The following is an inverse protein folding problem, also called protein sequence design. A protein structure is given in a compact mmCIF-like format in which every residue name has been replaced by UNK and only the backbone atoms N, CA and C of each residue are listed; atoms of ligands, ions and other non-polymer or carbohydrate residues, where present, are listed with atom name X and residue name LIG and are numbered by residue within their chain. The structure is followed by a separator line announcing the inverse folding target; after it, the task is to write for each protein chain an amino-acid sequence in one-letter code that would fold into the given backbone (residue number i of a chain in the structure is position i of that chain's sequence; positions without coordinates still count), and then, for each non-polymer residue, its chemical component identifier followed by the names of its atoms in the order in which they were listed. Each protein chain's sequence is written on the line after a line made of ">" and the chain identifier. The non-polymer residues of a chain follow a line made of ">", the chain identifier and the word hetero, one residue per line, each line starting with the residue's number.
data_IF_991731606556
#
_entry.id   IF_991731606556
#
_cell.length_a   1.000
_cell.length_b   1.000
_cell.length_c   1.000
_cell.angle_alpha   90.00
_cell.angle_beta   90.00
_cell.angle_gamma   90.00
#
_symmetry.space_group_name_H-M   'P 1'
#
loop_
_entity.id
_entity.type
_entity.pdbx_description
1 polymer ?
#
# COMPACT_ATOMS: atom_id res chain seq x y z
N UNK A 1 0.89 -26.68 11.12
CA UNK A 1 2.40 -26.78 11.74
C UNK A 1 2.43 -25.76 12.40
N UNK A 2 2.96 -26.19 14.00
CA UNK A 2 3.91 -24.98 14.85
C UNK A 2 4.34 -24.38 14.73
N UNK A 3 4.01 -22.77 14.47
CA UNK A 3 5.10 -21.84 14.49
C UNK A 3 6.51 -21.85 15.55
N UNK A 4 7.54 -22.22 14.56
CA UNK A 4 8.72 -21.71 15.29
C UNK A 4 8.36 -20.94 15.72
N UNK A 5 8.91 -20.25 17.23
CA UNK A 5 8.56 -18.91 17.83
C UNK A 5 10.07 -17.95 17.19
N UNK A 6 10.09 -17.24 16.22
CA UNK A 6 11.11 -16.66 15.56
C UNK A 6 11.76 -15.71 16.84
N UNK A 7 12.86 -15.86 16.76
CA UNK A 7 13.77 -15.49 18.25
C UNK A 7 13.87 -13.92 17.43
N UNK A 8 13.37 -12.89 18.46
CA UNK A 8 13.58 -11.65 17.87
C UNK A 8 14.20 -10.62 19.09
N UNK A 9 14.38 -9.76 18.09
CA UNK A 9 15.58 -8.69 18.85
C UNK A 9 14.71 -7.24 19.09
N UNK A 10 15.22 -6.46 19.99
CA UNK A 10 14.62 -5.01 20.30
C UNK A 10 15.41 -3.66 19.86
N UNK A 11 14.80 -3.05 18.92
CA UNK A 11 15.68 -2.08 18.62
C UNK A 11 14.64 -0.49 18.42
N UNK A 12 15.75 0.22 18.70
CA UNK A 12 15.00 1.94 18.84
C UNK A 12 15.00 2.29 17.59
N UNK A 13 13.34 2.50 17.15
CA UNK A 13 13.11 3.35 15.82
C UNK A 13 12.22 4.68 16.65
N UNK A 14 13.15 5.95 16.40
CA UNK A 14 12.52 7.09 16.64
C UNK A 14 12.35 7.56 17.97
N UNK A 15 12.79 6.76 19.26
CA UNK A 15 12.86 6.48 20.49
C UNK A 15 11.88 5.88 21.04
N UNK A 16 10.94 4.87 20.34
CA UNK A 16 10.28 3.92 20.43
C UNK A 16 11.31 2.31 20.22
N UNK A 17 10.88 1.56 21.12
CA UNK A 17 11.53 0.40 21.07
C UNK A 17 10.39 -0.72 20.34
N UNK A 18 10.73 -1.05 18.92
CA UNK A 18 9.97 -2.26 18.33
C UNK A 18 10.48 -3.51 18.54
N UNK A 19 10.11 -4.67 17.86
CA UNK A 19 10.44 -6.11 18.02
C UNK A 19 10.87 -6.14 16.80
N UNK A 20 11.89 -7.03 15.77
CA UNK A 20 12.05 -7.24 15.43
C UNK A 20 12.47 -8.93 14.55
N UNK A 21 12.61 -9.73 13.86
CA UNK A 21 13.22 -10.93 13.58
C UNK A 21 14.68 -10.58 13.93
N UNK A 22 15.48 -11.69 15.07
CA UNK A 22 16.72 -11.70 14.63
C UNK A 22 17.71 -12.16 13.82
N UNK A 23 18.20 -11.47 13.62
CA UNK A 23 18.98 -12.20 11.76
C UNK A 23 18.28 -11.82 10.83
N UNK A 24 17.13 -10.85 11.15
CA UNK A 24 16.22 -10.37 10.08
C UNK A 24 16.87 -9.56 9.29
N UNK A 25 16.68 -8.97 8.00
CA UNK A 25 16.95 -7.50 7.08
C UNK A 25 16.79 -6.59 8.21
N UNK A 26 16.05 -6.22 8.74
CA UNK A 26 15.91 -4.96 9.56
C UNK A 26 16.88 -5.20 10.80
N UNK A 27 17.54 -6.50 11.04
CA UNK A 27 18.13 -6.35 12.46
C UNK A 27 19.36 -6.17 11.80
N UNK A 28 19.96 -6.75 10.48
CA UNK A 28 21.20 -7.14 10.23
C UNK A 28 21.05 -5.61 9.52
N UNK A 29 20.88 -5.09 8.58
CA UNK A 29 20.86 -4.09 8.15
C UNK A 29 20.39 -2.57 7.81
N UNK A 30 19.80 -2.49 8.94
CA UNK A 30 18.82 -0.97 9.21
C UNK A 30 19.00 -0.85 8.37
N UNK A 31 18.20 -0.83 6.89
CA UNK A 31 17.46 -1.00 5.83
C UNK A 31 18.70 -0.36 4.79
N UNK A 32 20.16 -0.54 5.09
CA UNK A 32 21.01 -0.52 4.24
C UNK A 32 21.60 -1.77 3.95
N UNK A 33 20.97 -2.49 3.20
CA UNK A 33 21.48 -4.14 2.61
C UNK A 33 22.85 -3.60 1.61
N UNK A 34 23.83 -4.52 1.32
CA UNK A 34 24.41 -4.59 0.17
C UNK A 34 23.19 -5.28 -0.51
N UNK A 35 22.82 -4.56 -1.70
CA UNK A 35 22.39 -5.31 -3.18
C UNK A 35 22.76 -6.19 -3.37
N UNK A 36 23.95 -6.91 -3.40
CA UNK A 36 24.88 -7.87 -3.60
C UNK A 36 24.11 -9.56 -2.80
N UNK A 37 24.29 -9.10 -1.97
CA UNK A 37 23.67 -9.87 -0.54
C UNK A 37 22.13 -10.49 -1.22
N UNK A 38 21.32 -9.25 -1.10
CA UNK A 38 20.11 -9.48 -1.58
C UNK A 38 19.69 -10.11 -2.68
N UNK A 39 20.34 -9.97 -4.13
CA UNK A 39 20.44 -10.74 -4.69
C UNK A 39 20.56 -12.09 -4.90
N UNK A 40 20.82 -12.89 -3.50
CA UNK A 40 21.64 -14.09 -3.10
C UNK A 40 20.13 -14.70 -2.85
N UNK A 41 19.40 -14.37 -2.45
CA UNK A 41 18.23 -14.54 -1.73
C UNK A 41 17.24 -15.48 -2.69
N UNK A 42 17.08 -16.28 -2.84
CA UNK A 42 16.02 -17.45 -3.82
C UNK A 42 14.70 -16.66 -3.97
N UNK A 43 14.33 -15.67 -3.43
CA UNK A 43 12.57 -15.09 -3.40
C UNK A 43 13.03 -13.93 -4.13
N UNK A 44 14.24 -13.42 -4.27
CA UNK A 44 14.54 -12.29 -5.10
C UNK A 44 14.93 -12.13 -6.50
N UNK A 45 13.87 -12.23 -7.68
CA UNK A 45 14.37 -12.53 -8.55
C UNK A 45 15.35 -11.47 -9.39
N UNK A 46 15.52 -10.03 -9.27
CA UNK A 46 16.13 -9.44 -9.55
C UNK A 46 16.39 -7.91 -8.67
N UNK A 47 17.74 -7.57 -8.52
CA UNK A 47 17.72 -6.35 -7.86
C UNK A 47 18.02 -4.58 -8.88
N UNK A 48 17.82 -4.97 -9.95
CA UNK A 48 18.58 -3.76 -10.57
C UNK A 48 17.49 -3.00 -10.82
N UNK A 49 16.35 -3.13 -10.57
CA UNK A 49 15.30 -1.96 -10.54
C UNK A 49 16.14 -0.84 -9.24
N UNK A 50 16.55 -1.21 -8.01
CA UNK A 50 17.06 -0.83 -7.06
C UNK A 50 18.26 -0.31 -7.00
N UNK A 51 19.03 -1.18 -7.89
CA UNK A 51 20.78 -0.08 -8.17
C UNK A 51 20.36 1.08 -9.02
N UNK A 52 19.26 1.75 -9.86
CA UNK A 52 18.82 2.70 -10.26
C UNK A 52 18.58 3.96 -9.52
N UNK A 53 18.09 3.24 -7.66
CA UNK A 53 17.38 4.01 -7.05
C UNK A 53 18.47 4.75 -5.95
N UNK A 54 18.73 5.72 -5.66
CA UNK A 54 19.49 6.41 -4.55
C UNK A 54 19.16 5.77 -3.06
N UNK A 55 19.24 5.39 -2.12
CA UNK A 55 19.46 5.09 -0.66
C UNK A 55 19.91 6.66 0.32
N UNK A 56 19.05 7.53 0.72
CA UNK A 56 19.34 8.72 1.05
C UNK A 56 19.10 8.52 2.58
N UNK A 57 19.64 8.95 3.51
CA UNK A 57 20.04 9.27 4.82
C UNK A 57 18.84 10.38 4.92
N UNK A 58 17.87 10.62 5.71
CA UNK A 58 17.23 11.65 5.81
C UNK A 58 16.62 11.84 7.35
N UNK A 59 16.39 12.99 7.81
CA UNK A 59 15.72 12.84 9.35
C UNK A 59 14.26 12.90 9.14
N UNK A 60 13.51 12.53 9.92
CA UNK A 60 11.88 11.93 10.56
C UNK A 60 11.73 12.09 11.56
N UNK A 61 10.60 12.22 11.94
CA UNK A 61 9.51 12.18 12.89
C UNK A 61 9.72 10.63 13.91
N UNK A 62 10.43 9.76 13.44
CA UNK A 62 10.99 8.64 13.89
C UNK A 62 12.37 8.51 13.55
N UNK A 63 13.00 9.41 14.09
CA UNK A 63 14.82 9.86 14.21
C UNK A 63 15.35 9.49 12.82
N UNK A 64 16.49 9.72 12.77
CA UNK A 64 17.05 9.07 11.66
C UNK A 64 16.92 7.88 10.46
N UNK A 65 16.82 7.95 9.30
CA UNK A 65 16.36 6.80 8.77
C UNK A 65 16.77 6.61 6.90
N UNK A 66 16.74 5.42 6.74
CA UNK A 66 17.19 5.73 4.68
C UNK A 66 16.13 5.45 4.09
N UNK A 67 15.25 6.36 2.75
CA UNK A 67 14.82 6.64 2.05
C UNK A 67 15.28 6.35 0.62
N UNK A 68 14.81 5.54 -0.27
CA UNK A 68 13.59 4.72 -0.24
C UNK A 68 13.45 3.63 0.95
N UNK A 69 12.38 2.91 1.59
CA UNK A 69 12.21 1.47 1.28
C UNK A 69 12.01 0.57 0.56
N UNK A 70 12.87 -0.61 0.05
CA UNK A 70 12.62 -0.91 -0.18
C UNK A 70 11.89 -2.32 -0.22
N UNK A 71 11.26 -2.63 -1.05
CA UNK A 71 10.26 -4.37 -0.99
C UNK A 71 10.81 -5.08 -1.99
N UNK A 72 11.62 -6.22 -2.35
CA UNK A 72 12.20 -6.47 -3.43
C UNK A 72 11.23 -7.39 -3.74
N UNK A 73 10.43 -8.29 -3.01
CA UNK A 73 9.56 -8.87 -3.40
C UNK A 73 8.72 -9.22 -2.82
N UNK A 74 7.15 -8.83 -3.64
CA UNK A 74 5.83 -8.36 -3.20
C UNK A 74 4.86 -8.51 -3.45
N UNK A 75 3.66 -9.22 -3.18
CA UNK A 75 2.14 -9.32 -3.68
C UNK A 75 1.61 -8.88 -3.75
N UNK A 76 0.67 -8.30 -4.55
CA UNK A 76 -0.64 -7.21 -4.60
C UNK A 76 -2.06 -8.12 -5.28
N UNK A 77 -2.73 -7.53 -4.00
CA UNK A 77 -4.27 -7.92 -4.85
C UNK A 77 -5.51 -6.74 -4.68
N UNK A 78 -5.89 -6.20 -5.58
CA UNK A 78 -6.66 -5.03 -5.70
C UNK A 78 -8.18 -4.85 -5.93
N UNK A 79 -8.73 -4.75 -5.39
CA UNK A 79 -10.32 -4.40 -6.16
C UNK A 79 -10.72 -3.17 -6.06
N UNK A 80 -10.50 -2.51 -7.52
CA UNK A 80 -11.29 -1.07 -7.49
C UNK A 80 -12.79 -1.21 -7.95
N UNK A 81 -13.53 -0.38 -7.06
CA UNK A 81 -14.92 -0.39 -7.39
C UNK A 81 -15.28 1.02 -7.12
N UNK A 82 -16.38 1.27 -8.09
CA UNK A 82 -17.22 2.37 -7.64
C UNK A 82 -18.04 2.95 -6.79
N UNK A 83 -17.58 4.23 -5.88
CA UNK A 83 -18.49 4.63 -5.43
C UNK A 83 -19.43 6.16 -5.42
N UNK A 84 -19.91 6.62 -4.99
CA UNK A 84 -21.06 8.33 -4.97
C UNK A 84 -20.31 8.95 -4.42
N UNK A 85 -19.93 9.46 -5.04
CA UNK A 85 -18.92 10.95 -5.07
C UNK A 85 -19.46 11.58 -3.22
N UNK A 86 -20.26 11.84 -3.39
CA UNK A 86 -21.27 12.42 -2.37
C UNK A 86 -20.59 10.99 -0.70
N UNK A 87 -20.55 10.21 -0.74
CA UNK A 87 -19.88 8.92 -0.17
C UNK A 87 -18.49 9.25 0.10
N UNK A 88 -17.79 9.83 -0.91
CA UNK A 88 -16.65 9.94 -0.58
C UNK A 88 -16.01 11.18 0.00
N UNK A 89 -16.68 11.86 -0.25
CA UNK A 89 -16.65 13.47 0.15
C UNK A 89 -16.62 13.36 1.71
N UNK A 90 -17.88 12.55 2.19
CA UNK A 90 -17.72 12.81 3.82
C UNK A 90 -16.84 11.88 4.37
N UNK A 91 -15.83 11.36 3.99
CA UNK A 91 -14.62 10.34 4.16
C UNK A 91 -13.29 11.01 4.12
N UNK A 92 -13.09 11.95 2.98
CA UNK A 92 -12.30 12.59 2.29
C UNK A 92 -11.71 14.00 3.05
N UNK A 93 -10.60 14.15 3.04
CA UNK A 93 -9.97 15.50 3.59
C UNK A 93 -11.39 16.87 2.89
N UNK A 94 -11.12 18.17 3.31
CA UNK A 94 -12.13 19.32 2.34
C UNK A 94 -10.98 19.26 1.55
N UNK A 95 -9.50 19.53 1.19
CA UNK A 95 -8.74 20.00 0.26
C UNK A 95 -8.68 19.10 -0.65
N UNK A 96 -8.36 18.12 -0.88
CA UNK A 96 -8.96 16.77 -1.50
C UNK A 96 -10.04 16.43 -2.41
N UNK A 97 -9.78 16.30 -3.86
CA UNK A 97 -11.21 16.21 -4.56
C UNK A 97 -11.16 14.80 -4.92
N UNK A 98 -12.49 14.26 -4.63
CA UNK A 98 -12.15 12.43 -5.35
C UNK A 98 -12.11 12.30 -6.84
N UNK A 99 -10.97 11.75 -7.71
CA UNK A 99 -11.03 11.14 -8.44
C UNK A 99 -12.43 10.52 -9.27
N UNK A 100 -13.46 11.89 -10.11
CA UNK A 100 -14.26 10.92 -10.57
C UNK A 100 -14.55 10.12 -12.31
N UNK A 101 -14.84 9.30 -12.27
CA UNK A 101 -15.24 8.08 -13.56
C UNK A 101 -16.00 9.12 -14.61
N UNK A 102 -17.05 9.25 -13.82
CA UNK A 102 -18.26 10.18 -14.57
C UNK A 102 -19.13 10.89 -13.29
N UNK A 103 -19.66 11.82 -13.64
CA UNK A 103 -20.24 12.76 -12.96
C UNK A 103 -20.90 12.27 -11.33
N UNK A 104 -20.69 12.37 -10.09
CA UNK A 104 -21.51 11.55 -9.12
C UNK A 104 -20.81 10.10 -8.86
N UNK A 105 -19.78 9.91 -9.28
CA UNK A 105 -18.73 8.30 -9.03
C UNK A 105 -17.68 8.70 -9.30
N UNK A 106 -17.25 8.05 -8.12
CA UNK A 106 -15.87 7.97 -8.26
C UNK A 106 -15.21 6.75 -7.71
N UNK A 107 -13.63 6.14 -7.84
CA UNK A 107 -13.05 5.54 -7.11
C UNK A 107 -12.39 4.88 -5.64
N UNK A 108 -12.84 3.91 -5.64
CA UNK A 108 -12.14 3.41 -3.99
C UNK A 108 -11.79 2.22 -4.42
N UNK A 109 -11.02 1.49 -3.48
CA UNK A 109 -10.23 0.15 -3.31
C UNK A 109 -9.70 -0.49 -2.51
N UNK A 110 -10.19 -2.05 -2.31
CA UNK A 110 -9.66 -2.13 -1.21
C UNK A 110 -8.35 -3.17 -1.53
N UNK A 111 -7.52 -3.36 -0.90
CA UNK A 111 -5.66 -3.38 -1.49
C UNK A 111 -5.28 -4.45 -0.46
N UNK A 112 -4.66 -5.68 -0.48
CA UNK A 112 -3.59 -6.39 0.00
C UNK A 112 -2.63 -6.44 -0.42
N UNK A 113 -1.58 -6.78 0.14
CA UNK A 113 -0.20 -6.73 -0.03
C UNK A 113 0.47 -7.75 1.20
N UNK A 114 1.23 -8.37 0.53
CA UNK A 114 2.28 -9.21 1.38
C UNK A 114 3.37 -9.17 0.47
N UNK A 115 4.78 -9.00 1.27
CA UNK A 115 6.49 -8.30 1.55
C UNK A 115 6.91 -9.27 2.05
N UNK A 116 7.16 -10.52 0.69
CA UNK A 116 7.91 -11.85 1.49
C UNK A 116 9.59 -11.11 1.92
N UNK A 117 10.00 -10.10 0.90
CA UNK A 117 11.68 -9.93 1.07
C UNK A 117 11.56 -8.25 1.05
N UNK A 118 11.51 -7.46 2.18
CA UNK A 118 11.73 -6.29 2.35
C UNK A 118 12.64 -5.50 3.46
N UNK A 119 13.31 -4.09 3.53
CA UNK A 119 14.06 -3.68 4.75
C UNK A 119 13.47 -3.95 5.37
N UNK A 120 12.06 -4.00 6.27
CA UNK A 120 11.53 -4.00 7.28
C UNK A 120 11.09 -5.45 7.76
N UNK A 121 11.84 -6.25 7.00
CA UNK A 121 10.98 -7.63 7.51
C UNK A 121 9.82 -8.26 6.56
N UNK A 122 9.19 -9.49 7.35
CA UNK A 122 8.24 -9.64 6.35
C UNK A 122 7.30 -9.63 6.83
N UNK A 123 5.98 -8.65 6.10
CA UNK A 123 5.15 -7.91 6.61
C UNK A 123 3.59 -8.41 5.77
N UNK A 124 2.40 -8.66 6.42
CA UNK A 124 1.43 -8.34 5.16
C UNK A 124 0.27 -7.28 5.76
N UNK A 125 -0.59 -6.23 4.57
CA UNK A 125 -0.79 -5.12 5.10
C UNK A 125 -1.97 -5.34 3.88
N UNK A 126 -3.45 -4.57 4.40
CA UNK A 126 -4.70 -4.40 4.03
C UNK A 126 -5.07 -2.87 3.65
N UNK A 127 -5.45 -2.07 2.17
CA UNK A 127 -5.77 -0.95 2.38
C UNK A 127 -7.25 -0.58 2.33
N UNK A 128 -8.33 0.33 2.61
CA UNK A 128 -8.64 1.02 2.20
C UNK A 128 -8.21 2.39 1.54
N UNK A 129 -8.36 2.43 -0.29
CA UNK A 129 -7.90 3.44 -0.88
C UNK A 129 -8.81 4.35 -1.60
N UNK A 130 -8.72 6.02 -1.77
CA UNK A 130 -9.70 6.97 -2.12
C UNK A 130 -8.69 7.07 -3.53
N UNK A 131 -9.10 6.89 -4.88
CA UNK A 131 -8.79 7.98 -5.83
C UNK A 131 -9.20 9.07 -5.65
N UNK A 132 -7.64 9.69 -5.30
CA UNK A 132 -8.27 11.37 -5.73
C UNK A 132 -7.60 12.22 -6.60
N UNK A 133 -7.64 13.41 -6.90
CA UNK A 133 -7.37 14.44 -7.94
C UNK A 133 -5.86 14.90 -7.36
N UNK A 134 -5.09 15.17 -8.36
CA UNK A 134 -3.84 15.36 -7.24
C UNK A 134 -3.65 17.14 -7.05
N UNK A 135 -3.06 17.32 -6.18
CA UNK A 135 -3.82 17.99 -4.94
C UNK A 135 -3.37 19.29 -6.02
N UNK A 136 -1.81 19.99 -6.36
CA UNK A 136 -1.65 20.46 -7.25
C UNK A 136 -2.11 20.36 -8.67
N UNK A 137 -2.62 21.70 -8.89
CA UNK A 137 -2.93 21.85 -10.65
C UNK A 137 -3.60 23.26 -10.85
N UNK A 138 -2.65 23.77 -11.57
CA UNK A 138 -2.93 24.75 -12.34
C UNK A 138 -3.87 24.03 -13.76
N UNK A 139 -4.64 24.57 -14.00
CA UNK A 139 -5.57 24.06 -14.71
C UNK A 139 -5.43 22.93 -16.08
N UNK A 140 -5.74 21.94 -15.90
CA UNK A 140 -6.07 20.52 -16.52
C UNK A 140 -6.42 20.53 -16.36
N UNK A 141 -7.43 20.06 -17.19
CA UNK A 141 -8.97 19.89 -17.51
C UNK A 141 -9.26 17.91 -17.36
N UNK A 142 -10.16 16.98 -17.72
CA UNK A 142 -10.46 15.84 -17.63
C UNK A 142 -9.61 15.04 -18.74
N UNK A 143 -9.25 15.19 -19.39
CA UNK A 143 -8.43 14.75 -20.40
C UNK A 143 -7.24 14.77 -19.98
N UNK A 144 -6.52 15.37 -19.25
CA UNK A 144 -5.25 15.36 -18.55
C UNK A 144 -5.01 14.09 -16.72
N UNK A 145 -6.00 13.82 -16.56
CA UNK A 145 -6.43 12.95 -15.71
C UNK A 145 -6.34 11.63 -16.11
N UNK A 146 -6.88 11.70 -17.23
CA UNK A 146 -7.39 10.21 -18.16
C UNK A 146 -5.59 9.87 -18.66
N UNK A 147 -4.91 10.70 -18.97
CA UNK A 147 -3.60 11.02 -19.52
C UNK A 147 -2.43 10.51 -18.17
N UNK A 148 -2.79 11.12 -17.02
CA UNK A 148 -2.11 10.16 -15.68
C UNK A 148 -2.89 8.99 -15.35
N UNK A 149 -3.60 8.46 -15.08
CA UNK A 149 -4.31 7.13 -15.24
C UNK A 149 -3.51 6.10 -16.50
N UNK A 150 -3.28 6.71 -17.96
CA UNK A 150 -2.50 5.70 -19.09
C UNK A 150 -0.87 5.88 -18.39
N UNK A 151 -0.90 6.89 -18.25
CA UNK A 151 1.02 7.46 -17.56
C UNK A 151 1.43 6.62 -16.45
N UNK A 152 0.39 5.44 -15.83
CA UNK A 152 0.80 4.79 -14.32
C UNK A 152 0.68 5.99 -13.23
N UNK A 153 0.82 6.58 -13.09
CA UNK A 153 0.69 7.68 -11.99
C UNK A 153 -0.77 7.88 -11.37
N UNK A 154 -1.03 7.27 -10.07
CA UNK A 154 -2.29 7.62 -9.63
C UNK A 154 -1.72 8.54 -8.36
N UNK A 155 -3.19 9.41 -7.44
CA UNK A 155 -3.24 10.28 -6.85
C UNK A 155 -4.41 9.73 -6.02
N UNK A 156 -4.00 9.00 -4.55
CA UNK A 156 -4.72 8.57 -3.44
C UNK A 156 -4.76 9.18 -1.91
N UNK A 157 -5.77 8.83 -1.27
CA UNK A 157 -6.12 8.97 -0.39
C UNK A 157 -5.98 7.78 0.90
N UNK A 158 -5.37 6.96 1.64
CA UNK A 158 -5.52 6.24 2.70
C UNK A 158 -6.80 6.32 3.65
N UNK A 159 -7.82 5.28 3.93
CA UNK A 159 -8.80 5.68 4.77
C UNK A 159 -8.55 5.04 5.78
N UNK A 160 -7.95 3.29 5.89
CA UNK A 160 -8.03 2.66 6.21
C UNK A 160 -6.50 1.89 6.11
N UNK A 161 -5.61 1.24 7.19
CA UNK A 161 -4.57 0.50 7.01
C UNK A 161 -3.94 -0.49 7.77
N UNK A 162 -4.74 -1.42 7.93
CA UNK A 162 -4.26 -2.36 9.01
C UNK A 162 -2.87 -3.36 8.75
N UNK A 163 -2.08 -3.82 9.84
CA UNK A 163 -0.82 -4.38 9.20
C UNK A 163 -0.82 -5.33 10.22
N UNK A 164 0.13 -6.19 10.64
CA UNK A 164 0.47 -7.97 11.15
C UNK A 164 1.53 -7.24 11.96
N UNK A 165 2.62 -6.56 11.68
CA UNK A 165 3.70 -6.28 12.52
C UNK A 165 3.71 -4.74 13.20
N UNK A 166 4.66 -4.73 14.63
CA UNK A 166 4.71 -3.49 15.37
C UNK A 166 5.49 -2.40 14.54
N UNK A 167 6.53 -2.60 13.76
CA UNK A 167 7.41 -2.18 13.39
C UNK A 167 7.30 -1.52 11.58
N UNK A 168 5.92 -2.15 11.10
CA UNK A 168 5.18 -1.61 9.90
C UNK A 168 4.61 -0.10 10.45
N UNK A 169 3.37 -0.38 11.94
CA UNK A 169 2.23 0.24 12.38
C UNK A 169 3.76 1.36 13.16
N UNK A 170 4.68 1.20 13.73
CA UNK A 170 5.49 2.44 14.30
C UNK A 170 5.67 3.36 12.76
N UNK A 171 6.18 2.78 12.07
CA UNK A 171 6.59 3.44 10.70
C UNK A 171 5.61 4.15 9.76
N UNK A 172 4.41 3.70 9.69
CA UNK A 172 3.80 4.27 8.77
C UNK A 172 2.65 5.65 9.57
N UNK A 173 2.57 5.21 11.03
CA UNK A 173 1.85 6.42 11.68
C UNK A 173 2.38 7.36 11.83
N UNK A 174 4.06 7.28 12.65
CA UNK A 174 4.70 8.05 13.33
C UNK A 174 5.46 8.86 11.87
N UNK A 175 5.91 8.00 11.18
CA UNK A 175 6.70 8.40 9.52
C UNK A 175 5.95 8.61 8.56
N UNK A 176 5.22 8.41 8.48
CA UNK A 176 4.31 8.58 6.89
C UNK A 176 2.93 9.20 7.23
N UNK A 177 2.21 9.26 8.30
CA UNK A 177 1.03 9.77 8.91
C UNK A 177 -0.48 8.91 7.97
N UNK A 178 -0.07 7.65 8.05
CA UNK A 178 -0.68 6.94 7.88
C UNK A 178 -1.78 6.43 8.81
N UNK A 179 -2.99 5.97 8.87
CA UNK A 179 -3.83 5.99 9.74
C UNK A 179 -3.60 4.12 9.92
N UNK A 180 -2.25 3.30 10.47
CA UNK A 180 -2.03 2.40 10.86
C UNK A 180 -2.31 1.55 11.76
N UNK A 181 -2.62 0.36 11.92
CA UNK A 181 -3.13 -0.01 13.08
C UNK A 181 -2.63 -1.65 13.41
N UNK A 182 -1.73 -2.27 14.34
CA UNK A 182 -2.18 -4.02 14.31
C UNK A 182 -2.94 -4.90 14.79
N UNK A 183 -3.25 -5.52 13.86
CA UNK A 183 -4.84 -6.48 13.58
C UNK A 183 -3.44 -7.94 12.89
N UNK A 184 -4.53 -8.75 13.40
CA UNK A 184 -4.42 -10.50 12.64
C UNK A 184 -4.54 -9.86 11.26
N UNK A 185 -3.64 -10.30 10.67
CA UNK A 185 -3.76 -10.05 9.02
C UNK A 185 -2.85 -11.59 8.51
N UNK A 186 -3.91 -12.02 7.32
CA UNK A 186 -3.17 -12.91 6.64
C UNK A 186 -3.31 -12.68 5.27
N UNK A 187 -2.66 -12.91 4.54
CA UNK A 187 -2.53 -12.56 2.76
C UNK A 187 -1.67 -13.68 1.89
N UNK A 188 -2.42 -14.14 1.06
CA UNK A 188 -1.83 -15.70 0.17
C UNK A 188 -2.08 -14.90 -1.14
N UNK A 189 -1.34 -14.99 -2.18
CA UNK A 189 -1.32 -14.75 -3.33
C UNK A 189 -0.18 -16.08 -3.91
N UNK A 190 -1.20 -16.56 -4.88
CA UNK A 190 -0.34 -17.15 -5.93
C UNK A 190 -1.32 -17.02 -7.04
N UNK A 191 -0.47 -17.93 -8.26
CA UNK A 191 -1.03 -18.28 -9.44
C UNK A 191 -2.43 -18.48 -9.52
N UNK A 192 -3.12 -19.41 -8.97
CA UNK A 192 -4.68 -20.11 -8.79
C UNK A 192 -5.68 -19.10 -8.05
N UNK A 193 -4.89 -18.77 -6.99
CA UNK A 193 -6.01 -18.32 -5.76
C UNK A 193 -5.19 -16.85 -5.18
N UNK A 194 -6.51 -15.75 -4.54
CA UNK A 194 -6.31 -14.92 -3.66
C UNK A 194 -6.72 -14.83 -2.59
N UNK A 195 -6.25 -14.86 -1.49
CA UNK A 195 -6.88 -14.64 -0.33
C UNK A 195 -6.42 -14.27 1.36
N UNK A 196 -7.22 -13.01 1.34
CA UNK A 196 -6.57 -12.44 2.41
C UNK A 196 -7.82 -12.58 3.64
N UNK A 197 -7.38 -12.34 5.06
CA UNK A 197 -8.57 -12.26 6.31
C UNK A 197 -7.94 -11.21 7.24
N UNK A 198 -8.57 -10.25 7.67
CA UNK A 198 -8.49 -9.30 8.16
C UNK A 198 -8.91 -9.40 9.98
N UNK A 199 -8.46 -9.33 10.89
CA UNK A 199 -9.34 -9.76 12.11
C UNK A 199 -9.73 -8.48 12.63
N UNK A 200 -10.71 -8.50 13.14
CA UNK A 200 -11.23 -7.84 14.58
C UNK A 200 -10.36 -7.59 15.61
N UNK A 201 -11.32 -6.36 16.57
CA UNK A 201 -10.55 -6.79 17.89
C UNK A 201 -11.21 -7.90 19.30
N UNK A 202 -12.01 -8.61 18.62
CA UNK A 202 -13.52 -9.43 18.95
C UNK A 202 -12.92 -10.82 18.65
N UNK A 203 -11.62 -11.39 17.97
CA UNK A 203 -11.54 -12.78 17.28
C UNK A 203 -12.27 -13.11 15.99
N UNK A 204 -12.88 -12.38 15.64
CA UNK A 204 -13.97 -12.57 14.63
C UNK A 204 -13.26 -11.95 13.36
N UNK A 205 -14.17 -11.49 12.42
CA UNK A 205 -13.46 -11.16 10.53
C UNK A 205 -13.78 -9.72 10.77
N UNK A 206 -13.05 -8.77 10.53
CA UNK A 206 -13.20 -7.25 9.99
C UNK A 206 -13.47 -7.79 8.80
N UNK A 207 -12.77 -8.29 7.85
CA UNK A 207 -12.24 -8.49 6.06
C UNK A 207 -12.12 -9.25 5.75
N UNK A 208 -12.59 -9.52 4.66
CA UNK A 208 -11.96 -11.21 4.06
C UNK A 208 -12.12 -11.20 2.89
N UNK A 209 -11.18 -11.41 1.76
CA UNK A 209 -11.33 -12.12 0.15
C UNK A 209 -11.17 -13.12 -0.02
N UNK A 210 -11.44 -13.89 -0.95
CA UNK A 210 -11.35 -14.87 -1.53
C UNK A 210 -11.88 -15.05 -3.35
N UNK A 211 -10.61 -15.14 -3.95
CA UNK A 211 -10.97 -14.90 -5.34
C UNK A 211 -9.38 -15.64 -6.12
N UNK A 212 -10.12 -16.04 -7.73
CA UNK A 212 -9.43 -16.55 -8.44
C UNK A 212 -8.49 -15.53 -9.01
N UNK A 213 -6.99 -16.18 -9.17
CA UNK A 213 -6.07 -15.41 -9.05
C UNK A 213 -6.15 -15.17 -10.76
N UNK A 214 -6.48 -13.64 -11.63
CA UNK A 214 -6.47 -14.01 -12.74
C UNK A 214 -5.34 -14.60 -13.69
N UNK A 215 -5.20 -15.16 -15.32
CA UNK A 215 -4.60 -15.24 -15.75
C UNK A 215 -2.81 -13.95 -15.59
N UNK A 216 -2.24 -14.58 -15.20
CA UNK A 216 -0.46 -13.49 -15.10
C UNK A 216 0.00 -13.62 -16.26
N UNK A 217 0.84 -12.41 -16.61
CA UNK A 217 1.71 -11.64 -17.59
C UNK A 217 2.68 -11.20 -17.09
N UNK A 218 4.05 -12.25 -17.59
CA UNK A 218 5.39 -11.51 -17.12
C UNK A 218 5.62 -10.73 -17.97
N UNK A 219 6.22 -9.60 -17.27
CA UNK A 219 7.28 -8.23 -17.81
C UNK A 219 8.75 -8.12 -17.29
N UNK A 220 9.08 -7.72 -18.09
CA UNK A 220 11.07 -6.87 -17.87
C UNK A 220 10.87 -6.46 -16.87
N UNK A 221 12.10 -6.95 -16.16
CA UNK A 221 11.96 -5.29 -14.75
C UNK A 221 12.68 -4.40 -15.36
N UNK A 222 11.86 -3.05 -14.87
CA UNK A 222 11.82 -1.80 -16.30
C UNK A 222 10.59 -1.31 -16.85
N UNK A 223 10.01 -2.59 -17.46
CA UNK A 223 9.51 -2.46 -18.47
C UNK A 223 8.33 -1.97 -18.19
N UNK A 224 7.80 -2.11 -16.72
CA UNK A 224 6.24 -1.80 -16.66
C UNK A 224 6.41 -1.22 -15.08
N UNK A 225 6.98 0.30 -14.74
CA UNK A 225 6.83 1.05 -13.29
C UNK A 225 5.58 1.78 -13.39
N UNK A 226 5.39 1.38 -12.68
CA UNK A 226 4.49 2.52 -11.70
C UNK A 226 4.42 3.63 -10.89
N UNK A 227 3.24 4.23 -10.57
CA UNK A 227 3.64 5.05 -9.45
C UNK A 227 2.55 5.57 -8.69
N UNK A 228 2.54 5.57 -7.54
CA UNK A 228 1.34 6.18 -6.51
C UNK A 228 1.33 7.30 -5.73
N UNK A 229 0.95 8.66 -5.63
CA UNK A 229 1.15 9.76 -4.50
C UNK A 229 0.39 9.01 -3.46
N UNK A 230 0.44 9.44 -2.04
CA UNK A 230 -0.52 9.34 -1.09
C UNK A 230 -0.25 10.65 -0.64
N UNK A 231 -1.40 10.76 0.05
CA UNK A 231 -1.88 12.36 0.87
C UNK A 231 -1.90 12.07 1.98
N UNK A 232 -0.98 12.24 2.86
CA UNK A 232 -1.33 12.53 4.78
C UNK A 232 -0.69 14.02 5.54
N UNK A 233 -1.17 13.71 6.72
CA UNK A 233 -0.95 14.78 7.56
C UNK A 233 -0.03 14.82 8.98
N UNK A 234 0.90 15.21 8.75
CA UNK A 234 1.83 14.98 9.62
C UNK A 234 1.99 16.55 10.77
N UNK A 235 1.75 15.93 11.83
CA UNK A 235 1.84 17.40 13.16
C UNK A 235 1.09 18.64 12.11
N UNK A 236 0.10 18.47 11.57
CA UNK A 236 -1.36 19.27 10.80
C UNK A 236 -0.23 19.77 9.32
N UNK A 237 0.65 19.63 8.58
CA UNK A 237 1.10 19.86 7.81
C UNK A 237 0.92 18.34 6.91
N UNK A 238 0.23 18.88 5.59
CA UNK A 238 0.25 17.84 4.13
C UNK A 238 1.79 17.59 3.48
N UNK A 239 1.49 15.76 3.20
CA UNK A 239 3.04 15.27 2.86
C UNK A 239 2.26 14.89 1.99
N UNK A 240 3.21 14.01 0.68
CA UNK A 240 3.08 13.26 -0.28
C UNK A 240 3.77 12.22 -0.25
N UNK A 241 3.66 11.04 -0.71
CA UNK A 241 4.60 10.02 0.06
C UNK A 241 4.10 9.39 -1.40
N UNK A 242 5.59 8.93 -2.28
CA UNK A 242 5.65 8.22 -3.76
C UNK A 242 6.07 6.75 -3.46
N UNK A 243 5.33 6.34 -4.24
CA UNK A 243 5.65 4.86 -3.93
C UNK A 243 5.69 3.81 -5.56
N UNK A 244 7.04 3.84 -5.89
CA UNK A 244 7.31 2.99 -7.53
C UNK A 244 7.43 1.68 -7.45
N UNK A 245 6.13 1.07 -8.04
CA UNK A 245 5.94 -0.51 -8.19
C UNK A 245 6.57 -0.93 -9.60
N UNK A 246 7.67 -1.59 -9.64
CA UNK A 246 8.13 -2.42 -10.68
C UNK A 246 7.22 -3.18 -10.68
N UNK A 247 6.27 -3.96 -11.81
CA UNK A 247 5.48 -4.94 -12.50
C UNK A 247 6.48 -5.84 -12.75
N UNK A 248 6.62 -7.45 -12.36
CA UNK A 248 6.98 -8.27 -13.17
C UNK A 248 5.96 -9.11 -13.01
N UNK A 249 5.29 -9.52 -12.70
CA UNK A 249 4.02 -10.62 -13.02
C UNK A 249 2.74 -10.05 -12.57
N UNK A 250 1.92 -9.83 -13.09
CA UNK A 250 0.41 -9.39 -13.24
C UNK A 250 -0.75 -9.86 -14.04
N UNK A 251 -1.75 -9.97 -13.65
CA UNK A 251 -3.13 -10.12 -14.12
C UNK A 251 -4.34 -9.50 -13.54
N UNK A 252 -5.36 -9.11 -14.77
CA UNK A 252 -6.20 -8.32 -14.32
C UNK A 252 -7.75 -8.55 -14.58
N UNK A 253 -8.72 -8.66 -14.17
CA UNK A 253 -9.96 -8.89 -14.77
C UNK A 253 -11.04 -7.97 -14.23
N UNK A 254 -12.18 -7.52 -15.14
CA UNK A 254 -13.05 -6.75 -15.24
C UNK A 254 -14.24 -7.87 -14.69
N UNK A 255 -14.30 -9.27 -14.47
CA UNK A 255 -15.21 -10.29 -14.25
C UNK A 255 -15.38 -10.19 -12.74
N UNK A 256 -16.45 -10.18 -12.16
CA UNK A 256 -17.11 -10.13 -10.67
C UNK A 256 -16.51 -11.95 -10.54
N UNK A 257 -16.99 -12.33 -11.22
CA UNK A 257 -17.16 -14.08 -10.83
C UNK A 257 -16.40 -14.78 -10.53
N UNK A 258 -16.44 -15.46 -8.97
CA UNK A 258 -15.14 -16.11 -8.47
C UNK A 258 -14.64 -15.13 -7.30
N UNK A 259 -14.90 -13.90 -7.16
CA UNK A 259 -14.58 -13.17 -6.53
C UNK A 259 -15.68 -12.75 -4.94
N UNK A 260 -15.20 -13.70 -3.56
CA UNK A 260 -15.97 -13.45 -2.50
C UNK A 260 -15.33 -12.10 -1.79
N UNK A 261 -15.85 -11.18 -1.54
CA UNK A 261 -15.40 -9.87 -0.66
C UNK A 261 -16.36 -9.97 0.25
N UNK A 262 -16.13 -10.67 1.75
CA UNK A 262 -16.91 -10.44 3.17
C UNK A 262 -16.68 -9.38 3.65
N UNK A 263 -17.38 -8.72 4.54
CA UNK A 263 -17.18 -7.31 5.27
C UNK A 263 -18.11 -7.94 7.00
N UNK A 264 -17.44 -8.70 7.63
CA UNK A 264 -17.56 -8.48 8.83
C UNK A 264 -17.97 -7.00 9.52
N UNK A 265 -17.72 -7.35 10.92
CA UNK A 265 -17.42 -6.03 11.76
C UNK A 265 -16.19 -5.65 12.41
N UNK A 266 -15.47 -4.32 11.84
CA UNK A 266 -14.59 -4.12 12.38
C UNK A 266 -14.28 -2.77 11.47
N UNK A 267 -13.10 -1.57 11.74
CA UNK A 267 -12.85 -0.50 11.37
C UNK A 267 -12.89 -0.68 10.25
N UNK A 268 -12.24 -1.74 9.53
CA UNK A 268 -11.66 -1.70 7.64
C UNK A 268 -13.51 -1.51 6.80
N UNK A 269 -13.95 -2.98 7.48
CA UNK A 269 -15.20 -2.81 6.95
C UNK A 269 -15.99 -1.65 7.39
N UNK A 270 -16.29 -1.17 8.30
CA UNK A 270 -16.55 -0.08 9.00
C UNK A 270 -16.52 1.28 7.40
N UNK A 271 -15.19 1.57 7.53
CA UNK A 271 -15.03 2.60 6.42
C UNK A 271 -15.23 2.32 4.97
N UNK A 272 -15.03 0.63 4.66
CA UNK A 272 -15.73 0.76 3.29
C UNK A 272 -16.92 0.72 2.83
N UNK A 273 -17.84 0.25 4.19
CA UNK A 273 -19.36 0.88 4.36
C UNK A 273 -19.45 2.04 4.29
N UNK A 274 -18.48 2.81 4.46
CA UNK A 274 -19.14 4.36 4.62
C UNK A 274 -19.13 5.13 3.17
N UNK A 275 -18.33 4.07 2.49
CA UNK A 275 -18.17 4.95 1.16
C UNK A 275 -18.94 4.09 0.29
N UNK A 276 -19.99 3.61 0.40
CA UNK A 276 -20.93 2.79 0.09
C UNK A 276 -20.72 2.34 -1.65
N UNK A 277 -19.71 1.68 -1.81
CA UNK A 277 -18.86 1.13 -3.09
C UNK A 277 -20.32 0.11 -3.78
N UNK A 278 -20.63 0.28 -4.48
CA UNK A 278 -21.63 -0.22 -5.64
C UNK A 278 -21.51 -1.16 -6.37
N UNK A 279 -19.95 -1.32 -7.24
CA UNK A 279 -19.84 -2.59 -7.35
C UNK A 279 -18.27 -2.71 -7.98
N UNK A 280 -17.55 -3.92 -7.97
CA UNK A 280 -16.27 -4.07 -8.23
C UNK A 280 -16.39 -3.84 -9.61
N UNK A 281 -15.17 -3.19 -10.24
CA UNK A 281 -15.35 -3.01 -11.52
C UNK A 281 -13.78 -3.56 -12.45
N UNK A 282 -12.74 -3.76 -11.24
CA UNK A 282 -11.85 -4.16 -12.01
C UNK A 282 -11.33 -5.00 -10.53
N UNK A 283 -10.40 -6.05 -11.02
CA UNK A 283 -9.21 -7.25 -10.05
C UNK A 283 -8.19 -7.05 -10.95
N UNK A 284 -7.36 -6.47 -9.88
CA UNK A 284 -5.62 -6.71 -10.26
C UNK A 284 -5.27 -7.56 -8.97
N UNK A 285 -4.09 -8.34 -10.02
CA UNK A 285 -3.57 -8.95 -8.95
C UNK A 285 -2.36 -9.46 -9.63
N UNK A 286 -0.93 -8.92 -8.64
CA UNK A 286 0.62 -9.06 -9.01
C UNK A 286 0.93 -9.95 -8.12
N UNK A 287 1.55 -11.18 -8.64
CA UNK A 287 1.73 -12.18 -7.96
C UNK A 287 3.63 -12.10 -7.51
N UNK A 288 3.86 -11.32 -8.39
CA UNK A 288 5.58 -10.64 -8.36
C UNK A 288 5.25 -9.42 -8.76
N UNK A 289 6.06 -8.57 -8.21
CA UNK A 289 6.56 -7.58 -8.10
C UNK A 289 7.83 -6.94 -7.16
N UNK A 290 8.28 -5.29 -7.31
CA UNK A 290 8.68 -4.73 -6.37
C UNK A 290 8.62 -3.42 -5.99
N UNK A 291 8.94 -2.53 -5.17
CA UNK A 291 8.13 -1.21 -4.96
C UNK A 291 9.35 -0.51 -4.18
N UNK A 292 9.50 0.91 -3.88
CA UNK A 292 10.40 2.12 -3.35
C UNK A 292 9.28 3.05 -3.10
N UNK A 293 8.97 2.40 -1.65
CA UNK A 293 8.44 3.59 -0.79
C UNK A 293 9.30 4.80 -0.46
N UNK A 294 8.93 6.12 -1.09
CA UNK A 294 10.18 7.49 -0.31
C UNK A 294 9.34 8.13 0.94
N UNK A 295 10.30 8.26 1.42
CA UNK A 295 9.85 9.36 3.01
C UNK A 295 8.87 10.34 2.47
N UNK A 296 7.74 10.83 3.09
CA UNK A 296 6.90 11.56 2.65
C UNK A 296 7.49 13.05 2.56
N UNK A 297 7.37 13.65 1.88
CA UNK A 297 7.65 15.75 1.54
C UNK A 297 6.85 16.43 1.72
N UNK A 298 6.92 17.56 2.42
CA UNK A 298 5.87 18.18 2.73
C UNK A 298 5.46 18.66 1.24
N UNK A 299 4.04 18.98 1.50
CA UNK A 299 3.11 19.33 0.25
C UNK A 299 2.42 19.82 0.27
N UNK A 300 1.93 21.06 -0.55
CA UNK A 300 0.89 22.22 -0.88
C UNK A 300 -0.41 21.84 -1.26
N UNK A 301 -1.89 22.10 -0.60
CA UNK A 301 -3.22 21.49 -1.08
C UNK A 301 -3.63 23.09 -1.21
N UNK A 302 -4.30 22.91 -2.07
CA UNK A 302 -5.47 24.22 -2.25
C UNK A 302 -6.15 23.97 -1.35
N UNK A 303 -6.12 25.55 -0.56
CA UNK A 303 -7.33 25.90 0.46
C UNK A 303 -8.46 26.20 0.11
N UNK A 304 -9.63 25.59 0.03
CA UNK A 304 -11.32 25.57 -0.11
C UNK A 304 -11.21 26.83 0.84
N UNK A 305 -11.44 28.60 0.69
CA UNK A 305 -12.17 29.14 1.09
C UNK A 305 -13.37 29.17 1.45
N UNK A 306 -13.67 28.90 3.07
CA UNK A 306 -15.28 28.56 3.69
C UNK A 306 -16.15 29.68 2.88
#
# INVERSE_FOLDING_TARGET
>A
MSSTQKDTVKVSLGGREVTVPKGGLYDRYRMNPNLDEIARDRRVSSVDFFRQLPKIKVDSPIGSTLTPNFYYTISTARLTMVAPTRAIRSRLPEELSPLEITPGLGLVSVMFFRYDVCDIDFYTEAAVGIAVKPARHGKLGFFDLVSGLKNEHLDSYVLSLPVNTDIAQVRGHDGYGFPKWVTGLDVDINDHRTSASVANDADGVDLSLLANTPSQKAYASGERVSSLTSYTTINGAWHSTLNQTNVLNAGTTRSTSGITLHLGEGRMSDDLRSLKPKRTIQFDVMTEGQAALHMPVPTSVRSRNK
#
